data_IF_884523573886
#
_entry.id   IF_884523573886
#
_cell.length_a   1.000
_cell.length_b   1.000
_cell.length_c   1.000
_cell.angle_alpha   90.00
_cell.angle_beta   90.00
_cell.angle_gamma   90.00
#
_symmetry.space_group_name_H-M   'P 1'
#
loop_
_entity.id
_entity.type
_entity.pdbx_description
1 polymer ?
#
# COMPACT_ATOMS: atom_id res chain seq x y z
N UNK A 1 3.96 4.97 0.87
CA UNK A 1 3.51 6.13 0.47
C UNK A 1 2.90 7.17 0.96
N UNK A 2 2.12 7.13 1.89
CA UNK A 2 1.54 8.10 2.52
C UNK A 2 2.87 9.40 3.51
N UNK A 3 3.91 8.93 3.47
CA UNK A 3 4.76 9.61 3.78
C UNK A 3 5.60 10.55 2.72
N UNK A 4 5.14 10.06 1.25
CA UNK A 4 5.91 11.41 0.17
C UNK A 4 4.82 11.92 -0.08
N UNK A 5 3.51 11.39 -0.21
CA UNK A 5 2.66 12.33 -0.46
C UNK A 5 2.18 13.33 0.22
N UNK A 6 2.55 13.52 1.63
CA UNK A 6 2.87 14.40 2.96
C UNK A 6 4.32 15.25 2.57
N UNK A 7 5.06 14.72 1.59
CA UNK A 7 5.94 16.01 1.33
C UNK A 7 5.26 17.02 0.28
N UNK A 8 4.47 15.80 -0.98
CA UNK A 8 4.22 16.28 -2.39
C UNK A 8 3.28 17.23 -2.29
N UNK A 9 2.09 17.12 -0.96
CA UNK A 9 1.18 18.06 -1.14
C UNK A 9 1.60 19.51 -0.16
N UNK A 10 2.00 19.81 0.43
CA UNK A 10 3.15 20.76 0.82
C UNK A 10 3.93 21.82 -0.02
N UNK A 11 4.51 21.13 -0.94
CA UNK A 11 5.67 21.43 -1.63
C UNK A 11 4.42 22.21 -2.77
N UNK A 12 3.16 21.74 -3.13
CA UNK A 12 1.89 22.37 -3.61
C UNK A 12 1.52 23.52 -2.71
N UNK A 13 1.13 23.42 -1.80
CA UNK A 13 0.88 24.10 -0.59
C UNK A 13 1.51 25.56 -0.68
N UNK A 14 2.97 25.39 -1.33
CA UNK A 14 3.76 26.84 -1.45
C UNK A 14 3.29 27.77 -2.50
N UNK A 15 2.25 26.81 -3.24
CA UNK A 15 1.85 27.24 -4.72
C UNK A 15 0.00 27.78 -4.39
N UNK A 16 -0.50 26.93 -4.20
CA UNK A 16 -2.10 26.80 -3.81
C UNK A 16 -2.82 25.98 -2.74
N UNK A 17 -3.07 26.42 -1.59
CA UNK A 17 -4.26 25.62 -1.29
C UNK A 17 -5.45 24.76 -1.95
N UNK A 18 -5.16 23.44 -2.12
CA UNK A 18 -5.89 22.95 -3.13
C UNK A 18 -7.54 22.55 -1.51
N UNK A 19 -8.46 22.32 -2.86
CA UNK A 19 -9.90 21.86 -2.56
C UNK A 19 -9.95 20.68 -2.09
N UNK A 20 -10.45 20.66 -0.52
CA UNK A 20 -10.85 18.88 -0.91
C UNK A 20 -12.18 18.36 -1.85
N UNK A 21 -12.05 17.56 -2.49
CA UNK A 21 -13.09 17.40 -3.04
C UNK A 21 -12.92 15.36 -2.80
N UNK A 22 -13.05 14.75 -1.30
CA UNK A 22 -13.05 13.77 -0.84
C UNK A 22 -14.64 13.31 -1.08
N UNK A 23 -14.88 11.49 -1.76
CA UNK A 23 -16.10 11.54 -1.87
C UNK A 23 -16.14 10.75 -0.37
N UNK A 24 -15.15 10.55 0.57
CA UNK A 24 -15.65 10.05 2.10
C UNK A 24 -14.63 11.32 3.18
N UNK A 25 -15.30 11.00 4.11
CA UNK A 25 -14.49 11.30 5.27
C UNK A 25 -13.05 10.50 5.51
N UNK A 26 -12.92 9.53 4.91
CA UNK A 26 -11.78 8.37 5.81
C UNK A 26 -10.42 9.21 4.90
N UNK A 27 -9.71 9.70 5.66
CA UNK A 27 -8.35 9.79 6.02
C UNK A 27 -7.39 8.95 4.64
N UNK A 28 -7.74 7.80 4.97
CA UNK A 28 -7.39 6.64 3.92
C UNK A 28 -7.38 7.02 2.66
N UNK A 29 -8.37 7.60 2.22
CA UNK A 29 -8.67 8.11 0.79
C UNK A 29 -9.52 9.48 0.59
N UNK A 30 -8.20 10.21 0.29
CA UNK A 30 -8.71 11.66 0.49
C UNK A 30 -8.06 12.06 -1.42
N UNK A 31 -9.08 13.43 -1.75
CA UNK A 31 -8.39 13.25 -2.88
C UNK A 31 -8.66 15.08 -3.17
N UNK A 32 -7.89 15.85 -3.58
CA UNK A 32 -7.50 17.60 -3.81
C UNK A 32 -7.35 17.82 -5.19
N UNK A 33 -8.40 18.97 -5.25
CA UNK A 33 -8.42 19.24 -6.65
C UNK A 33 -8.10 21.17 -6.52
N UNK A 34 -6.59 21.33 -7.50
CA UNK A 34 -5.66 21.99 -7.50
C UNK A 34 -6.26 23.17 -8.90
N UNK A 35 -7.15 23.96 -7.99
CA UNK A 35 -8.15 24.93 -9.11
C UNK A 35 -6.89 25.36 -10.49
N UNK A 36 -5.71 26.47 -9.98
CA UNK A 36 -4.86 26.80 -10.82
C UNK A 36 -4.45 26.29 -11.70
N UNK A 37 -4.14 24.62 -11.34
CA UNK A 37 -3.39 23.91 -12.77
C UNK A 37 -4.60 22.92 -13.23
N UNK A 38 -6.04 23.13 -12.80
CA UNK A 38 -6.63 22.14 -13.38
C UNK A 38 -6.55 20.52 -12.81
N UNK A 39 -5.93 20.34 -12.43
CA UNK A 39 -5.26 18.30 -11.77
C UNK A 39 -5.77 18.11 -10.32
N UNK A 40 -5.70 16.99 -10.54
CA UNK A 40 -6.52 16.59 -9.45
C UNK A 40 -5.41 15.28 -8.93
N UNK A 41 -5.20 15.06 -7.00
CA UNK A 41 -4.20 14.64 -6.39
C UNK A 41 -5.46 13.47 -5.74
N UNK A 42 -5.12 11.96 -5.57
CA UNK A 42 -5.81 11.22 -4.37
C UNK A 42 -4.97 10.11 -4.06
N UNK A 43 -5.29 9.67 -3.25
CA UNK A 43 -4.65 8.69 -2.20
C UNK A 43 -5.57 7.64 -2.42
N UNK A 44 -5.30 6.38 -2.15
CA UNK A 44 -5.73 5.22 -2.27
C UNK A 44 -5.22 4.12 -0.80
N UNK A 45 -5.18 3.97 0.18
CA UNK A 45 -4.47 3.38 1.12
C UNK A 45 -4.77 2.30 0.85
N UNK A 46 -4.04 1.08 -0.21
CA UNK A 46 -3.83 -0.26 -0.23
C UNK A 46 -2.67 -0.48 0.50
N UNK A 47 -2.05 -0.83 1.83
CA UNK A 47 -0.90 -1.48 2.30
C UNK A 47 -0.21 -2.68 0.86
N UNK A 48 -0.76 -3.35 0.45
CA UNK A 48 -0.71 -4.34 -0.22
C UNK A 48 -0.71 -4.51 -1.82
N UNK A 49 -1.48 -3.89 -2.10
CA UNK A 49 -1.92 -3.40 -3.16
C UNK A 49 -3.26 -4.71 -3.66
N UNK A 50 -3.23 -5.67 -3.06
CA UNK A 50 -4.43 -7.09 -3.23
C UNK A 50 -5.68 -6.72 -2.04
N UNK A 51 -6.35 -7.30 -2.19
CA UNK A 51 -7.96 -7.34 -0.99
C UNK A 51 -6.74 -7.72 0.26
N UNK A 52 -6.90 -6.99 1.24
CA UNK A 52 -6.82 -7.42 2.89
C UNK A 52 -7.56 -6.92 3.25
N UNK A 53 -7.66 -7.37 4.82
CA UNK A 53 -8.22 -7.68 5.36
C UNK A 53 -7.76 -8.00 7.15
N UNK A 54 -7.44 -7.01 8.26
CA UNK A 54 -7.00 -7.40 9.80
C UNK A 54 -7.56 -8.51 10.09
N UNK A 55 -7.39 -10.28 10.03
CA UNK A 55 -7.76 -11.09 11.14
C UNK A 55 -8.06 -11.23 12.28
N UNK A 56 -6.66 -10.73 12.89
CA UNK A 56 -6.63 -10.41 14.45
C UNK A 56 -5.39 -9.32 14.57
N UNK A 57 -5.91 -8.36 15.26
CA UNK A 57 -5.08 -7.13 15.94
C UNK A 57 -3.47 -7.72 16.38
N UNK A 58 -4.04 -8.79 17.56
CA UNK A 58 -3.35 -9.13 18.17
C UNK A 58 -2.63 -10.51 18.03
N UNK A 59 -2.23 -10.65 16.62
CA UNK A 59 -1.97 -11.74 15.59
C UNK A 59 -0.22 -11.92 16.48
N UNK A 60 0.41 -13.52 16.10
CA UNK A 60 1.57 -13.79 16.72
C UNK A 60 2.29 -13.18 17.06
N UNK A 61 2.78 -12.14 16.49
CA UNK A 61 3.56 -11.23 16.73
C UNK A 61 3.49 -9.66 17.63
N UNK A 62 2.04 -9.71 17.45
CA UNK A 62 1.64 -8.32 18.50
C UNK A 62 1.92 -7.25 17.61
N UNK A 63 1.57 -7.67 16.60
CA UNK A 63 1.54 -6.57 15.28
C UNK A 63 0.77 -6.87 14.02
N UNK A 64 -0.73 -7.42 14.79
CA UNK A 64 -1.78 -7.68 14.01
C UNK A 64 -1.20 -8.76 12.75
N UNK A 65 -2.46 -9.83 12.45
CA UNK A 65 -2.29 -11.07 11.62
C UNK A 65 -3.05 -10.36 10.30
N UNK A 66 -2.67 -10.45 9.38
CA UNK A 66 -3.56 -9.68 8.01
C UNK A 66 -3.77 -10.97 7.04
N UNK A 67 -4.94 -11.51 6.75
CA UNK A 67 -5.21 -12.22 5.43
C UNK A 67 -5.29 -11.30 4.02
N UNK A 68 -4.63 -11.58 3.16
CA UNK A 68 -4.23 -11.20 1.80
C UNK A 68 -4.82 -12.32 0.87
N UNK A 69 -5.51 -12.20 -0.02
CA UNK A 69 -5.94 -12.05 -1.15
C UNK A 69 -5.27 -12.08 -2.52
N UNK A 70 -4.01 -13.26 -2.21
CA UNK A 70 -3.38 -12.60 -3.60
C UNK A 70 -3.23 -12.69 -5.36
N UNK A 71 -5.01 -13.27 -5.50
CA UNK A 71 -5.91 -13.41 -6.39
C UNK A 71 -5.89 -12.25 -7.20
N UNK A 72 -6.25 -11.07 -5.84
CA UNK A 72 -7.78 -10.37 -5.89
C UNK A 72 -6.74 -9.00 -6.11
N UNK A 73 -7.13 -7.79 -6.83
CA UNK A 73 -6.62 -6.90 -6.36
C UNK A 73 -7.55 -6.00 -5.66
N UNK A 74 -7.23 -5.41 -4.68
CA UNK A 74 -8.26 -4.43 -3.78
C UNK A 74 -8.55 -3.09 -4.80
N UNK A 75 -10.26 -3.67 -4.75
CA UNK A 75 -10.98 -2.98 -5.25
C UNK A 75 -11.25 -0.94 -4.84
N UNK A 76 -10.20 -0.51 -3.57
CA UNK A 76 -10.50 0.90 -2.95
C UNK A 76 -9.72 1.58 -4.00
N UNK A 77 -9.03 1.11 -4.96
CA UNK A 77 -8.06 1.71 -6.47
C UNK A 77 -8.28 1.33 -7.24
N UNK A 78 -8.39 0.06 -7.77
CA UNK A 78 -8.67 -0.54 -9.10
C UNK A 78 -10.18 -0.11 -9.30
N UNK A 79 -11.03 -0.03 -8.89
CA UNK A 79 -12.21 0.87 -9.32
C UNK A 79 -11.87 2.75 -9.79
N UNK A 80 -11.20 3.04 -9.49
CA UNK A 80 -10.46 4.53 -9.64
C UNK A 80 -10.11 4.78 -10.70
N UNK A 81 -9.09 4.01 -10.74
CA UNK A 81 -7.53 3.95 -11.77
C UNK A 81 -8.44 5.32 -13.07
N UNK A 82 -9.22 4.60 -13.84
CA UNK A 82 -9.86 5.59 -14.83
C UNK A 82 -10.03 6.55 -14.56
N UNK A 83 -10.06 7.10 -13.59
CA UNK A 83 -10.12 8.78 -13.15
C UNK A 83 -9.03 9.46 -13.77
N UNK A 84 -7.54 8.71 -13.49
CA UNK A 84 -6.60 9.18 -13.59
C UNK A 84 -5.65 8.82 -14.75
N UNK A 85 -4.85 10.34 -14.98
CA UNK A 85 -3.86 9.87 -15.97
C UNK A 85 -2.74 9.48 -15.65
N UNK A 86 -2.07 9.12 -14.50
CA UNK A 86 -0.94 9.07 -13.62
C UNK A 86 -1.16 8.54 -12.65
N UNK A 87 -0.91 6.73 -12.32
CA UNK A 87 -0.47 5.81 -11.18
C UNK A 87 1.05 6.02 -10.90
N UNK A 88 0.77 6.39 -9.40
CA UNK A 88 1.93 5.86 -8.65
C UNK A 88 1.50 4.64 -7.26
N UNK A 89 2.87 3.82 -7.59
CA UNK A 89 2.05 2.42 -6.77
C UNK A 89 3.28 2.36 -5.98
N UNK A 90 2.66 2.10 -4.98
CA UNK A 90 4.27 1.88 -3.42
C UNK A 90 3.82 0.70 -2.45
N UNK A 91 4.30 -0.50 -2.20
CA UNK A 91 4.06 -1.17 -1.57
C UNK A 91 5.19 -2.08 -1.10
N UNK A 92 5.20 -2.27 0.39
CA UNK A 92 6.46 -2.95 0.70
C UNK A 92 6.67 -3.24 2.82
N UNK A 93 6.48 -2.02 3.25
CA UNK A 93 6.71 -2.17 5.00
C UNK A 93 5.60 -2.87 5.35
N UNK A 94 4.67 -3.07 5.29
CA UNK A 94 3.86 -3.96 5.46
C UNK A 94 3.52 -5.90 5.23
N UNK A 95 4.47 -5.85 4.36
CA UNK A 95 4.72 -7.19 3.93
C UNK A 95 5.85 -8.16 5.13
N UNK A 96 6.45 -7.19 5.93
CA UNK A 96 7.10 -7.71 7.01
C UNK A 96 6.29 -8.19 8.86
N UNK A 97 4.83 -7.59 8.36
CA UNK A 97 3.95 -8.15 9.48
C UNK A 97 3.58 -9.80 9.51
N UNK A 98 2.77 -10.39 10.08
CA UNK A 98 2.40 -11.85 9.74
C UNK A 98 1.14 -11.53 9.53
N UNK A 99 1.77 -12.53 7.96
CA UNK A 99 0.29 -12.52 7.11
C UNK A 99 -0.22 -14.11 7.14
N UNK A 100 -1.68 -14.18 6.62
CA UNK A 100 -1.94 -15.40 5.67
C UNK A 100 -2.04 -15.34 4.35
N UNK A 101 -2.33 -16.16 3.85
CA UNK A 101 -2.31 -15.96 2.38
C UNK A 101 -3.32 -17.06 1.43
N UNK A 102 -4.46 -16.12 0.43
CA UNK A 102 -5.73 -16.32 0.27
C UNK A 102 -5.77 -16.54 -1.41
N UNK A 103 -5.79 -17.58 -1.75
CA UNK A 103 -6.02 -17.60 -3.42
C UNK A 103 -7.44 -18.50 -3.57
N UNK A 104 -8.51 -17.74 -4.42
CA UNK A 104 -9.98 -18.80 -4.50
C UNK A 104 -10.63 -18.92 -3.32
N UNK A 105 -10.16 -18.06 -2.39
CA UNK A 105 -10.45 -18.16 -0.92
C UNK A 105 -10.05 -18.99 -0.24
N UNK A 106 -9.17 -19.76 -0.08
CA UNK A 106 -8.31 -20.99 0.39
C UNK A 106 -7.24 -20.46 1.04
N UNK A 107 -6.69 -21.03 1.90
CA UNK A 107 -5.11 -20.85 2.45
C UNK A 107 -4.41 -21.58 1.85
N UNK A 108 -3.43 -20.80 1.55
CA UNK A 108 -2.28 -21.41 0.64
C UNK A 108 -0.94 -21.47 1.51
N UNK A 109 -0.92 -20.81 2.40
CA UNK A 109 0.14 -20.74 3.33
C UNK A 109 0.36 -19.57 4.43
N UNK A 110 1.04 -18.99 5.03
CA UNK A 110 1.61 -17.78 5.46
C UNK A 110 2.69 -17.40 5.52
N UNK A 111 2.80 -16.61 6.18
CA UNK A 111 4.17 -15.42 6.67
C UNK A 111 4.17 -15.02 8.38
N UNK A 112 5.12 -16.05 8.89
CA UNK A 112 5.75 -15.24 10.34
C UNK A 112 4.23 -15.68 11.37
N UNK A 113 3.15 -16.63 10.81
CA UNK A 113 2.34 -17.05 11.50
C UNK A 113 2.10 -17.74 12.63
N UNK A 114 3.39 -18.48 13.16
CA UNK A 114 3.56 -19.01 13.97
C UNK A 114 2.32 -20.32 14.13
N UNK A 115 1.88 -21.27 12.98
CA UNK A 115 0.56 -21.79 12.93
C UNK A 115 1.44 -23.31 12.76
N UNK A 116 0.98 -24.47 13.13
CA UNK A 116 1.25 -26.13 12.74
C UNK A 116 0.33 -26.00 11.73
N UNK A 117 1.18 -26.95 10.64
CA UNK A 117 0.31 -27.18 9.56
C UNK A 117 0.18 -25.98 8.69
N UNK A 118 0.40 -24.65 8.33
CA UNK A 118 0.66 -24.00 7.25
C UNK A 118 1.80 -23.59 7.20
N UNK A 119 1.92 -23.43 5.36
CA UNK A 119 3.42 -23.41 5.09
C UNK A 119 3.79 -21.93 4.98
N UNK A 120 5.23 -21.80 6.24
CA UNK A 120 5.72 -20.74 6.22
C UNK A 120 6.54 -20.04 4.93
N UNK A 121 5.75 -18.96 3.84
CA UNK A 121 6.62 -18.76 3.18
C UNK A 121 8.05 -17.42 3.37
N UNK A 122 8.71 -17.39 2.31
CA UNK A 122 9.44 -16.31 2.76
C UNK A 122 8.96 -14.83 2.01
N UNK A 123 9.43 -13.60 2.52
CA UNK A 123 8.62 -12.89 2.60
C UNK A 123 8.26 -12.24 0.74
N UNK A 124 9.36 -12.94 -0.08
CA UNK A 124 9.24 -12.47 -1.48
C UNK A 124 7.71 -13.00 -2.36
N UNK A 125 7.44 -14.36 -1.30
CA UNK A 125 6.38 -14.93 -1.78
C UNK A 125 4.99 -14.32 -2.22
N UNK A 126 4.45 -13.91 -1.17
CA UNK A 126 3.36 -12.67 -1.13
C UNK A 126 3.63 -11.62 -1.70
N UNK A 127 4.46 -11.00 -1.84
CA UNK A 127 5.71 -9.42 -2.31
C UNK A 127 5.18 -10.14 -3.77
N UNK A 128 5.94 -10.98 -4.21
CA UNK A 128 5.74 -10.95 -5.91
C UNK A 128 4.65 -11.39 -6.17
N UNK A 129 3.34 -12.33 -5.26
CA UNK A 129 2.12 -12.16 -6.00
C UNK A 129 1.33 -11.02 -5.85
N UNK A 130 1.39 -10.35 -5.37
CA UNK A 130 0.42 -9.36 -4.67
C UNK A 130 0.86 -8.58 -5.68
N UNK A 131 2.44 -7.81 -6.29
CA UNK A 131 2.75 -7.45 -7.25
C UNK A 131 2.28 -7.87 -8.87
N UNK A 132 2.12 -8.86 -9.01
CA UNK A 132 1.79 -9.73 -10.05
C UNK A 132 0.56 -9.46 -10.33
N UNK A 133 -0.37 -9.37 -9.31
CA UNK A 133 -1.96 -9.08 -9.29
C UNK A 133 -2.11 -7.86 -9.29
N UNK A 134 -1.27 -6.60 -8.93
CA UNK A 134 -1.40 -5.23 -8.91
C UNK A 134 -1.60 -5.00 -10.67
N UNK A 135 -0.35 -5.77 -11.39
CA UNK A 135 -0.10 -5.00 -12.13
C UNK A 135 -1.12 -5.52 -13.54
N UNK A 136 -1.19 -6.83 -13.36
CA UNK A 136 -2.35 -7.26 -13.74
C UNK A 136 -3.99 -6.89 -14.00
N UNK A 137 -4.06 -6.45 -12.74
CA UNK A 137 -5.32 -5.76 -13.16
C UNK A 137 -5.39 -4.11 -13.74
N UNK A 138 -3.95 -3.57 -13.16
CA UNK A 138 -3.77 -2.69 -14.44
C UNK A 138 -4.06 -2.54 -15.74
N UNK A 139 -3.08 -3.68 -16.38
CA UNK A 139 -2.94 -4.08 -17.57
C UNK A 139 -4.43 -4.56 -18.34
N UNK A 140 -4.55 -5.24 -17.47
CA UNK A 140 -6.10 -5.56 -17.83
C UNK A 140 -7.56 -4.54 -18.08
N UNK A 141 -6.92 -3.46 -17.00
CA UNK A 141 -8.14 -1.96 -17.62
C UNK A 141 -8.19 -1.79 -18.54
N UNK A 142 -9.13 -1.85 -19.79
CA UNK A 142 -9.31 -1.43 -20.90
C UNK A 142 -9.07 0.27 -20.69
N UNK A 143 -10.16 1.16 -20.02
CA UNK A 143 -10.33 2.42 -19.81
C UNK A 143 -9.00 2.99 -19.36
N UNK A 144 -8.10 2.63 -18.36
CA UNK A 144 -6.87 3.23 -17.94
C UNK A 144 -5.79 3.25 -19.04
N UNK A 145 -5.93 4.40 -19.66
CA UNK A 145 -4.70 4.95 -20.80
C UNK A 145 -2.96 5.88 -20.32
N UNK A 146 -3.32 5.83 -18.97
CA UNK A 146 -2.54 6.46 -17.84
C UNK A 146 -0.79 5.97 -18.34
N UNK A 147 -0.11 6.71 -17.56
CA UNK A 147 1.56 6.24 -16.91
C UNK A 147 1.35 5.85 -15.48
N UNK A 148 2.13 4.23 -15.56
CA UNK A 148 2.10 4.02 -13.61
C UNK A 148 3.93 4.05 -13.78
N UNK A 149 3.82 4.73 -12.50
CA UNK A 149 5.23 4.66 -11.99
C UNK A 149 4.91 3.85 -10.45
N UNK A 150 6.30 2.75 -10.69
CA UNK A 150 6.36 2.11 -9.30
C UNK A 150 7.38 2.73 -8.59
N UNK A 151 6.90 3.13 -7.52
CA UNK A 151 8.12 3.77 -6.60
C UNK A 151 8.43 2.45 -5.92
N UNK A 152 9.84 2.37 -5.55
CA UNK A 152 10.18 0.92 -5.05
C UNK A 152 10.61 1.28 -3.59
N UNK A 153 10.96 0.03 -2.54
CA UNK A 153 11.01 -0.04 -1.22
C UNK A 153 12.50 1.05 -0.42
N UNK A 154 11.46 2.32 0.45
CA UNK A 154 12.21 2.45 0.80
C UNK A 154 13.16 1.89 2.34
N UNK A 155 13.86 2.03 2.45
CA UNK A 155 14.63 0.77 3.61
C UNK A 155 14.29 1.77 5.00
N UNK A 156 14.41 0.79 6.01
CA UNK A 156 14.71 1.26 7.07
C UNK A 156 15.76 1.77 7.41
N UNK A 157 16.49 2.69 8.22
CA UNK A 157 17.38 3.49 8.64
C UNK A 157 17.23 3.70 10.22
N UNK A 158 16.76 3.43 10.72
CA UNK A 158 16.99 3.57 12.34
C UNK A 158 18.24 2.35 13.01
N UNK A 159 19.14 3.12 13.47
CA UNK A 159 20.51 2.61 14.10
C UNK A 159 20.13 2.42 16.02
N UNK A 160 20.39 1.54 16.31
CA UNK A 160 20.53 1.40 17.50
C UNK A 160 19.42 0.29 18.46
N UNK A 161 18.11 0.08 17.30
CA UNK A 161 16.36 -0.23 17.60
C UNK A 161 15.93 0.02 16.75
N UNK A 162 14.89 -1.11 16.49
CA UNK A 162 13.74 -0.72 15.28
C UNK A 162 12.98 0.82 15.48
N UNK A 163 12.03 0.73 14.80
CA UNK A 163 11.34 2.07 14.67
C UNK A 163 10.52 2.77 15.80
N UNK A 164 10.39 1.58 16.15
CA UNK A 164 9.52 0.99 17.72
C UNK A 164 9.91 0.86 18.92
N UNK A 165 11.27 0.51 18.93
CA UNK A 165 11.87 0.03 20.23
C UNK A 165 13.50 1.03 20.47
N UNK A 166 12.93 2.25 20.37
CA UNK A 166 14.09 3.39 20.61
C UNK A 166 15.12 3.50 19.87
N UNK A 167 15.15 2.89 18.48
CA UNK A 167 16.16 3.02 17.36
C UNK A 167 16.32 5.14 17.04
N UNK A 168 17.30 5.35 16.32
CA UNK A 168 17.55 6.78 16.06
C UNK A 168 17.59 6.82 14.75
N UNK A 169 17.96 7.85 13.92
CA UNK A 169 18.02 7.76 12.43
C UNK A 169 18.83 9.29 12.60
N UNK A 170 19.96 9.21 13.64
CA UNK A 170 21.22 10.06 13.20
C UNK A 170 22.20 10.09 12.01
N UNK A 171 22.47 9.29 11.48
CA UNK A 171 23.31 8.88 10.30
C UNK A 171 22.52 10.19 9.29
N UNK A 172 23.07 10.74 9.09
CA UNK A 172 22.87 12.19 8.21
C UNK A 172 23.63 11.99 6.93
N UNK A 173 24.96 11.21 6.42
CA UNK A 173 25.79 10.78 5.37
C UNK A 173 26.26 9.28 5.59
#
# INVERSE_FOLDING_TARGET
>A
MRSYLYLVVPLYLQVEWPYDVSHTKDELFKRWHYRSYNFTMAIFTSPFLVKAQENDPNGPTGTGLFGLHLDQADESWKAKIDEFDYLIISAGHWFFRSLMFYEQDKVIGCRYCQLENITDYPITFGYRKAFRTAFRAILERQNFKGIVYLRTFAPSHFEGGEWNKGGDCKRQR
#
